data_IF_850507238216
#
_entry.id   IF_850507238216
#
_cell.length_a   1.000
_cell.length_b   1.000
_cell.length_c   1.000
_cell.angle_alpha   90.00
_cell.angle_beta   90.00
_cell.angle_gamma   90.00
#
_symmetry.space_group_name_H-M   'P 1'
#
loop_
_entity.id
_entity.type
_entity.pdbx_description
1 polymer ?
#
# COMPACT_ATOMS: atom_id res chain seq x y z
N UNK A 1 -30.49 5.63 -44.02
CA UNK A 1 -31.89 6.23 -43.10
C UNK A 1 -30.58 6.45 -41.99
N UNK A 2 -30.52 8.14 -42.18
CA UNK A 2 -29.55 8.68 -40.85
C UNK A 2 -30.14 8.60 -39.41
N UNK A 3 -28.96 8.26 -38.52
CA UNK A 3 -29.69 7.89 -37.21
C UNK A 3 -29.80 9.57 -36.96
N UNK A 4 -31.12 9.81 -36.72
CA UNK A 4 -31.26 10.92 -35.63
C UNK A 4 -30.81 10.78 -34.45
N UNK A 5 -30.58 11.73 -33.56
CA UNK A 5 -30.18 11.66 -32.13
C UNK A 5 -30.94 11.60 -31.14
N UNK A 6 -32.32 12.07 -31.84
CA UNK A 6 -33.41 11.38 -31.37
C UNK A 6 -34.12 9.53 -30.65
N UNK A 7 -33.33 9.18 -32.04
CA UNK A 7 -33.84 7.81 -31.66
C UNK A 7 -32.91 7.21 -30.93
N UNK A 8 -31.44 7.68 -30.47
CA UNK A 8 -31.14 7.12 -29.22
C UNK A 8 -31.18 7.74 -28.11
N UNK A 9 -32.46 8.84 -27.55
CA UNK A 9 -33.15 9.15 -26.68
C UNK A 9 -33.91 8.36 -26.06
N UNK A 10 -35.08 7.77 -27.38
CA UNK A 10 -35.99 6.92 -27.27
C UNK A 10 -35.99 5.42 -26.82
N UNK A 11 -34.35 5.23 -27.09
CA UNK A 11 -33.64 4.24 -26.78
C UNK A 11 -33.60 4.09 -25.29
N UNK A 12 -33.06 5.12 -24.77
CA UNK A 12 -32.39 4.97 -23.47
C UNK A 12 -34.17 5.06 -22.28
N UNK A 13 -34.67 5.73 -22.80
CA UNK A 13 -36.32 5.90 -21.85
C UNK A 13 -36.28 4.69 -22.18
N UNK A 14 -36.86 3.86 -23.25
CA UNK A 14 -37.69 2.35 -23.31
C UNK A 14 -36.71 1.73 -22.55
N UNK A 15 -35.54 1.14 -22.24
CA UNK A 15 -34.54 0.93 -21.63
C UNK A 15 -34.78 1.20 -20.18
N UNK A 16 -34.90 2.27 -19.71
CA UNK A 16 -35.60 3.11 -17.90
C UNK A 16 -36.52 2.94 -17.86
N UNK A 17 -37.40 2.00 -18.70
CA UNK A 17 -38.75 2.14 -18.16
C UNK A 17 -38.97 0.50 -17.97
N UNK A 18 -38.33 0.23 -19.30
CA UNK A 18 -38.24 -1.81 -18.94
C UNK A 18 -37.39 -1.91 -18.06
N UNK A 19 -36.61 -1.62 -17.52
CA UNK A 19 -35.14 -2.21 -16.36
C UNK A 19 -35.45 -1.65 -15.45
N UNK A 20 -36.12 -0.24 -15.37
CA UNK A 20 -35.43 0.84 -14.27
C UNK A 20 -34.89 2.12 -13.83
N UNK A 21 -34.51 2.69 -13.42
CA UNK A 21 -33.67 3.89 -13.54
C UNK A 21 -32.37 3.81 -12.33
N UNK A 22 -32.97 2.70 -11.36
CA UNK A 22 -31.59 2.20 -10.73
C UNK A 22 -30.72 0.72 -11.56
N UNK A 23 -31.54 0.00 -12.12
CA UNK A 23 -31.32 -1.22 -13.17
C UNK A 23 -29.88 -0.70 -13.99
N UNK A 24 -30.09 0.30 -14.24
CA UNK A 24 -29.02 0.85 -15.91
C UNK A 24 -27.81 1.03 -15.36
N UNK A 25 -27.45 1.80 -14.00
CA UNK A 25 -26.70 2.18 -13.58
C UNK A 25 -25.95 1.07 -12.82
N UNK A 26 -26.27 0.25 -12.13
CA UNK A 26 -25.72 -0.96 -11.43
C UNK A 26 -25.64 -1.98 -12.67
N UNK A 27 -26.36 -2.53 -13.64
CA UNK A 27 -26.00 -3.44 -14.83
C UNK A 27 -24.80 -2.72 -15.32
N UNK A 28 -24.42 -1.61 -15.76
CA UNK A 28 -23.79 -0.88 -16.08
C UNK A 28 -22.30 -1.04 -15.62
N UNK A 29 -22.15 -0.67 -14.21
CA UNK A 29 -21.31 -1.02 -13.14
C UNK A 29 -20.66 -2.50 -12.95
N UNK A 30 -21.91 -3.54 -13.00
CA UNK A 30 -21.50 -5.13 -13.15
C UNK A 30 -20.57 -5.54 -14.51
N UNK A 31 -20.91 -5.07 -15.30
CA UNK A 31 -20.65 -5.07 -16.84
C UNK A 31 -19.36 -4.90 -17.13
N UNK A 32 -19.47 -3.42 -16.79
CA UNK A 32 -18.20 -2.63 -17.02
C UNK A 32 -16.82 -3.39 -15.98
N UNK A 33 -17.47 -3.98 -15.02
CA UNK A 33 -16.04 -4.45 -13.93
C UNK A 33 -15.65 -5.81 -14.23
N UNK A 34 -16.38 -7.07 -15.19
CA UNK A 34 -15.98 -7.55 -16.35
C UNK A 34 -15.55 -7.28 -17.10
N UNK A 35 -15.61 -6.58 -17.97
CA UNK A 35 -15.20 -6.09 -19.31
C UNK A 35 -13.94 -5.69 -18.63
N UNK A 36 -13.30 -4.73 -17.92
CA UNK A 36 -11.85 -4.54 -17.39
C UNK A 36 -11.07 -6.10 -17.72
N UNK A 37 -11.37 -6.79 -16.89
CA UNK A 37 -10.86 -8.27 -17.29
C UNK A 37 -10.77 -8.82 -18.18
N UNK A 38 -11.92 -9.00 -19.06
CA UNK A 38 -12.08 -9.31 -20.73
C UNK A 38 -10.79 -8.14 -21.34
N UNK A 39 -10.82 -6.69 -20.96
CA UNK A 39 -10.16 -6.16 -21.74
C UNK A 39 -8.44 -6.12 -21.90
N UNK A 40 -8.29 -6.32 -20.38
CA UNK A 40 -6.67 -7.05 -20.08
C UNK A 40 -6.25 -8.03 -20.42
N UNK A 41 -6.56 -8.86 -20.68
CA UNK A 41 -6.78 -10.14 -21.25
C UNK A 41 -6.78 -9.98 -22.80
N UNK A 42 -7.49 -9.77 -23.51
CA UNK A 42 -7.30 -9.54 -24.92
C UNK A 42 -6.04 -8.16 -25.39
N UNK A 43 -6.12 -7.59 -24.58
CA UNK A 43 -4.45 -6.35 -24.54
C UNK A 43 -3.66 -7.38 -24.42
N UNK A 44 -3.62 -8.00 -23.67
CA UNK A 44 -2.31 -8.91 -23.35
C UNK A 44 -2.12 -10.04 -24.83
N UNK A 45 -2.84 -10.66 -25.29
CA UNK A 45 -2.70 -11.33 -26.47
C UNK A 45 -2.62 -10.09 -28.07
N UNK A 46 -3.18 -8.46 -27.69
CA UNK A 46 -2.71 -8.15 -28.65
C UNK A 46 -1.38 -7.18 -29.21
N UNK A 47 -0.56 -7.36 -28.00
CA UNK A 47 0.98 -7.11 -28.37
C UNK A 47 0.82 -5.67 -27.29
N UNK A 48 2.22 -5.30 -26.55
CA UNK A 48 2.07 -3.97 -25.95
C UNK A 48 1.88 -2.81 -26.68
N UNK A 49 1.01 -2.09 -26.41
CA UNK A 49 0.36 -0.97 -27.27
C UNK A 49 -0.52 -0.01 -25.99
N UNK A 50 0.78 0.97 -25.74
CA UNK A 50 0.20 2.23 -24.64
C UNK A 50 -0.97 2.43 -24.72
N UNK A 51 -1.68 2.21 -24.46
CA UNK A 51 -3.28 2.83 -23.89
C UNK A 51 -4.10 2.36 -22.78
N UNK A 52 -3.11 2.11 -21.34
CA UNK A 52 -4.09 1.58 -20.52
C UNK A 52 -3.07 2.75 -19.41
N UNK A 53 -3.26 3.76 -19.40
CA UNK A 53 -2.70 4.77 -18.38
C UNK A 53 -3.89 6.21 -19.06
N UNK A 54 -5.04 6.51 -19.06
CA UNK A 54 -5.76 7.49 -17.98
C UNK A 54 -7.39 6.79 -17.89
N UNK A 55 -7.64 7.40 -16.68
CA UNK A 55 -9.20 7.34 -16.57
C UNK A 55 -9.85 6.12 -15.86
N UNK A 56 -9.80 5.97 -14.62
CA UNK A 56 -10.90 6.37 -13.93
C UNK A 56 -10.31 5.86 -12.38
N UNK A 57 -9.71 7.34 -11.58
CA UNK A 57 -9.59 7.53 -10.55
C UNK A 57 -11.29 8.09 -9.95
N UNK A 58 -12.09 7.59 -9.35
CA UNK A 58 -13.67 7.47 -9.28
C UNK A 58 -14.28 6.75 -8.39
N UNK A 59 -14.52 7.26 -7.00
CA UNK A 59 -15.34 6.10 -6.59
C UNK A 59 -14.57 5.47 -5.39
N UNK A 60 -13.91 5.78 -4.41
CA UNK A 60 -13.60 5.71 -2.79
C UNK A 60 -13.79 6.85 -1.71
N UNK A 61 -15.21 7.27 -1.35
CA UNK A 61 -15.44 8.52 -1.13
C UNK A 61 -17.22 7.73 -0.47
N UNK A 62 -17.84 7.52 0.22
CA UNK A 62 -18.00 8.24 1.67
C UNK A 62 -18.21 7.33 2.52
N UNK A 63 -18.04 5.81 3.18
CA UNK A 63 -17.97 5.24 3.78
C UNK A 63 -16.96 4.38 4.65
N UNK A 64 -15.75 5.28 4.47
CA UNK A 64 -14.66 4.20 4.57
C UNK A 64 -13.48 5.10 5.10
N UNK A 65 -14.23 6.48 5.99
CA UNK A 65 -13.52 7.58 6.36
C UNK A 65 -13.26 7.90 8.33
N UNK A 66 -14.06 7.02 8.53
CA UNK A 66 -14.48 6.83 10.11
C UNK A 66 -13.40 5.44 10.47
N UNK A 67 -13.66 4.42 9.64
CA UNK A 67 -12.39 3.25 10.14
C UNK A 67 -10.98 3.11 9.52
N UNK A 68 -10.88 3.68 8.44
CA UNK A 68 -9.85 4.47 8.65
C UNK A 68 -8.50 5.01 9.63
N UNK A 69 -9.59 6.08 10.01
CA UNK A 69 -9.23 6.47 10.95
C UNK A 69 -8.84 6.08 12.07
N UNK A 70 -10.07 4.95 12.48
CA UNK A 70 -10.08 4.45 13.77
C UNK A 70 -8.61 3.54 13.80
N UNK A 71 -8.49 2.42 12.59
CA UNK A 71 -7.55 1.79 12.24
C UNK A 71 -6.03 2.10 12.07
N UNK A 72 -5.90 3.03 11.85
CA UNK A 72 -4.55 4.06 11.55
C UNK A 72 -4.08 4.18 13.02
N UNK A 73 -5.49 4.87 13.97
CA UNK A 73 -4.93 5.03 15.22
C UNK A 73 -4.40 3.94 16.60
N UNK A 74 -5.29 2.46 16.05
CA UNK A 74 -4.72 1.64 16.41
C UNK A 74 -3.53 0.98 16.37
N UNK A 75 -2.96 1.18 14.93
CA UNK A 75 -1.77 1.03 14.60
C UNK A 75 -0.53 1.68 15.50
N UNK A 76 -1.00 2.42 15.29
CA UNK A 76 -0.39 3.86 15.53
C UNK A 76 0.18 3.55 17.44
N UNK A 77 -0.88 3.00 18.28
CA UNK A 77 -0.93 3.18 19.65
C UNK A 77 -0.36 1.57 20.01
N UNK A 78 -0.17 0.91 18.76
CA UNK A 78 0.69 -0.31 18.83
C UNK A 78 2.06 -0.34 18.97
N UNK A 79 2.56 0.25 17.77
CA UNK A 79 3.74 0.81 17.54
C UNK A 79 4.47 1.83 18.14
N UNK A 80 4.13 2.38 19.18
CA UNK A 80 4.22 2.98 20.23
C UNK A 80 4.46 2.02 21.32
N UNK A 81 3.35 1.54 21.76
CA UNK A 81 3.88 0.44 22.82
C UNK A 81 5.01 -0.21 22.40
N UNK A 82 5.54 -1.09 21.04
CA UNK A 82 6.60 -1.65 20.42
C UNK A 82 7.53 -0.59 21.10
N UNK A 83 7.60 0.31 20.32
CA UNK A 83 9.05 0.99 20.58
C UNK A 83 8.98 1.85 21.82
N UNK A 84 8.57 1.54 23.00
CA UNK A 84 8.94 2.62 24.15
C UNK A 84 9.51 1.07 25.13
N UNK A 85 8.56 -0.15 24.92
CA UNK A 85 9.27 -1.35 25.30
C UNK A 85 10.86 -1.82 24.70
N UNK A 86 11.19 -1.81 23.67
CA UNK A 86 12.56 -1.47 23.20
C UNK A 86 13.50 -0.91 23.81
N UNK A 87 13.05 0.83 23.88
CA UNK A 87 13.82 1.30 24.24
C UNK A 87 14.52 1.43 26.00
N UNK A 88 13.26 0.99 26.69
CA UNK A 88 13.52 0.65 28.02
C UNK A 88 14.33 -0.67 28.23
N UNK A 89 14.65 -1.69 27.11
CA UNK A 89 15.24 -2.50 27.32
C UNK A 89 16.54 -2.18 26.64
N UNK A 90 16.66 -1.35 25.80
CA UNK A 90 18.07 -0.73 25.28
C UNK A 90 18.73 0.47 26.27
N UNK A 91 17.64 0.70 26.92
CA UNK A 91 18.41 1.55 28.13
C UNK A 91 19.21 0.25 29.39
N UNK A 92 18.59 -0.76 29.54
CA UNK A 92 19.55 -1.32 30.85
C UNK A 92 20.76 -1.59 30.19
N UNK A 93 20.68 -2.67 28.78
CA UNK A 93 21.66 -2.93 28.45
C UNK A 93 22.84 -1.94 27.87
N UNK A 94 22.79 -0.92 27.45
CA UNK A 94 23.59 -0.15 27.24
C UNK A 94 24.18 0.81 28.24
N UNK A 95 23.51 1.01 29.78
CA UNK A 95 23.78 0.98 31.13
C UNK A 95 25.15 -0.08 31.40
N UNK A 96 24.49 -1.10 31.56
CA UNK A 96 25.24 -2.51 31.95
C UNK A 96 26.89 -2.39 30.54
N UNK A 97 26.77 -1.82 29.42
CA UNK A 97 28.02 -1.84 28.87
C UNK A 97 28.87 -0.89 28.79
N UNK A 98 28.26 0.19 29.27
CA UNK A 98 28.61 1.71 29.73
C UNK A 98 29.34 1.43 31.17
N UNK A 99 29.14 0.78 32.13
CA UNK A 99 29.51 0.42 33.25
C UNK A 99 30.98 -0.56 33.22
N UNK A 100 30.63 -1.61 32.31
CA UNK A 100 31.63 -2.38 31.73
C UNK A 100 32.91 -1.48 31.59
N UNK A 101 32.93 -0.75 30.41
CA UNK A 101 34.17 -0.50 29.49
C UNK A 101 34.71 0.69 30.54
N UNK A 102 34.63 0.86 31.81
CA UNK A 102 34.63 2.51 33.05
C UNK A 102 36.55 1.44 33.49
N UNK A 103 36.46 0.36 33.22
CA UNK A 103 37.34 -0.79 34.55
C UNK A 103 38.39 -1.26 33.32
N UNK A 104 39.45 -0.56 32.59
CA UNK A 104 40.38 -1.12 32.30
C UNK A 104 41.79 -0.46 32.38
N UNK A 105 42.37 -1.30 33.59
CA UNK A 105 43.59 -1.10 33.53
C UNK A 105 44.62 -1.95 32.79
N UNK A 106 45.03 -0.78 31.65
CA UNK A 106 45.86 -1.73 30.49
C UNK A 106 47.56 -2.16 30.74
N UNK A 107 48.08 -3.29 31.12
CA UNK A 107 48.61 -3.28 31.29
C UNK A 107 49.63 -3.73 30.22
N UNK A 108 50.46 -2.89 30.06
CA UNK A 108 51.50 -2.50 29.12
C UNK A 108 52.45 -3.84 28.74
N UNK A 109 52.19 -4.41 27.64
CA UNK A 109 52.49 -5.71 27.41
C UNK A 109 54.46 -5.52 26.61
N UNK A 110 55.10 -5.57 27.82
CA UNK A 110 56.73 -5.84 27.28
C UNK A 110 57.34 -7.01 26.55
N UNK A 111 57.34 -7.72 25.35
CA UNK A 111 57.79 -8.68 25.45
C UNK A 111 58.51 -8.26 23.66
N UNK A 112 59.52 -7.62 23.59
CA UNK A 112 60.43 -7.65 22.52
C UNK A 112 62.14 -7.72 22.74
N UNK A 113 62.41 -8.79 22.32
CA UNK A 113 63.32 -9.17 21.97
C UNK A 113 64.93 -9.23 22.53
N UNK A 114 65.24 -10.28 23.13
CA UNK A 114 66.45 -11.26 22.30
C UNK A 114 66.85 -11.52 21.50
N UNK A 115 67.37 -10.96 20.58
CA UNK A 115 68.13 -11.60 19.53
C UNK A 115 69.10 -10.96 19.15
N UNK A 116 70.10 -12.30 18.93
CA UNK A 116 71.60 -12.07 18.82
C UNK A 116 72.59 -11.73 19.58
N UNK A 117 73.25 -13.40 19.72
CA UNK A 117 75.12 -13.65 19.74
C UNK A 117 75.48 -14.78 19.87
N UNK A 118 75.85 -14.82 18.57
CA UNK A 118 76.92 -15.94 18.36
C UNK A 118 78.19 -16.40 18.50
#
# INVERSE_FOLDING_TARGET
MRPQPWHIIVLVIALIVLFGWKSLPNMARSLGQSMRIFKSEVDQMKGPSAASQDTVQGERTDRDGSNLRDRASDLGDRARDTADGVKDHGASVRDEFRDGLRGDDVPADDTRRDDTRG
#
